data_IF_606951218759
#
_entry.id   IF_606951218759
#
_cell.length_a   1.000
_cell.length_b   1.000
_cell.length_c   1.000
_cell.angle_alpha   90.00
_cell.angle_beta   90.00
_cell.angle_gamma   90.00
#
_symmetry.space_group_name_H-M   'P 1'
#
loop_
_entity.id
_entity.type
_entity.pdbx_description
1 polymer ?
#
# COMPACT_ATOMS: atom_id res chain seq x y z
N UNK A 1 -8.77 2.42 -39.38
CA UNK A 1 -9.18 3.04 -38.24
C UNK A 1 -10.18 3.71 -38.06
N UNK A 2 -11.40 4.13 -37.56
CA UNK A 2 -12.47 4.87 -37.77
C UNK A 2 -12.07 6.07 -36.34
N UNK A 3 -11.91 7.60 -36.99
CA UNK A 3 -11.44 8.76 -36.02
C UNK A 3 -12.21 8.79 -34.90
N UNK A 4 -13.39 8.04 -34.73
CA UNK A 4 -14.05 7.89 -33.60
C UNK A 4 -13.61 7.29 -32.21
N UNK A 5 -12.64 6.17 -33.13
CA UNK A 5 -12.30 5.29 -32.08
C UNK A 5 -10.94 5.94 -30.76
N UNK A 6 -10.37 6.70 -31.82
CA UNK A 6 -9.07 7.11 -31.23
C UNK A 6 -9.60 8.34 -30.81
N UNK A 7 -10.53 9.17 -30.93
CA UNK A 7 -11.26 10.32 -30.29
C UNK A 7 -11.87 9.81 -28.78
N UNK A 8 -12.28 8.44 -28.97
CA UNK A 8 -13.17 7.84 -27.52
C UNK A 8 -11.30 7.02 -27.01
N UNK A 9 -10.55 7.12 -27.04
CA UNK A 9 -9.80 6.48 -26.54
C UNK A 9 -8.80 7.43 -25.59
N UNK A 10 -8.96 8.59 -26.45
CA UNK A 10 -8.30 9.61 -26.14
C UNK A 10 -8.76 10.59 -24.57
N UNK A 11 -10.45 10.83 -25.36
CA UNK A 11 -11.52 11.19 -24.09
C UNK A 11 -11.15 10.01 -22.42
N UNK A 12 -11.35 9.18 -22.67
CA UNK A 12 -11.34 8.14 -21.38
C UNK A 12 -9.86 8.18 -20.74
N UNK A 13 -8.54 8.14 -21.81
CA UNK A 13 -7.63 8.30 -21.18
C UNK A 13 -7.47 9.09 -20.24
N UNK A 14 -7.91 10.49 -21.01
CA UNK A 14 -7.68 12.11 -20.49
C UNK A 14 -8.30 12.19 -19.50
N UNK A 15 -9.95 11.59 -19.09
CA UNK A 15 -10.54 11.34 -17.67
C UNK A 15 -9.83 10.74 -16.91
N UNK A 16 -8.86 9.48 -17.37
CA UNK A 16 -8.41 8.70 -16.05
C UNK A 16 -7.23 9.47 -15.90
N UNK A 17 -6.12 10.30 -16.63
CA UNK A 17 -5.46 11.30 -16.07
C UNK A 17 -5.98 11.87 -15.05
N UNK A 18 -6.79 13.20 -15.43
CA UNK A 18 -7.56 14.03 -14.40
C UNK A 18 -7.29 13.36 -12.91
N UNK A 19 -8.19 11.96 -13.36
CA UNK A 19 -8.85 11.39 -11.92
C UNK A 19 -7.49 11.03 -11.16
N UNK A 20 -5.91 10.27 -11.68
CA UNK A 20 -4.53 10.35 -10.78
C UNK A 20 -4.53 11.47 -10.29
N UNK A 21 -4.23 12.47 -11.29
CA UNK A 21 -3.51 13.62 -10.97
C UNK A 21 -4.65 14.72 -9.86
N UNK A 22 -5.40 14.13 -9.82
CA UNK A 22 -6.26 14.88 -8.72
C UNK A 22 -6.11 14.04 -7.39
N UNK A 23 -5.65 12.61 -7.51
CA UNK A 23 -5.68 11.32 -6.24
C UNK A 23 -4.13 11.82 -5.94
N UNK A 24 -3.32 11.91 -6.61
CA UNK A 24 -1.80 12.65 -6.19
C UNK A 24 -2.15 14.08 -5.01
N UNK A 25 -2.79 14.79 -5.82
CA UNK A 25 -2.85 16.39 -5.41
C UNK A 25 -3.51 16.24 -3.76
N UNK A 26 -4.41 15.27 -3.55
CA UNK A 26 -4.64 14.98 -2.27
C UNK A 26 -3.77 14.07 -1.78
N UNK A 27 -2.54 13.47 -2.23
CA UNK A 27 -1.63 12.52 -1.48
C UNK A 27 -0.84 13.60 -0.35
N UNK A 28 -0.73 14.54 -1.58
CA UNK A 28 0.89 15.75 -1.50
C UNK A 28 -0.04 16.79 -0.31
N UNK A 29 -1.18 16.77 -0.15
CA UNK A 29 -2.14 17.96 1.06
C UNK A 29 -2.03 17.05 1.80
N UNK A 30 -2.06 15.67 2.22
CA UNK A 30 -2.46 14.85 3.41
C UNK A 30 -1.24 15.21 4.59
N UNK A 31 -1.68 16.52 5.64
CA UNK A 31 -0.85 16.63 6.57
C UNK A 31 -0.54 15.31 7.87
N UNK A 32 -1.22 14.85 8.36
CA UNK A 32 -1.39 14.23 9.19
C UNK A 32 -0.42 12.78 9.20
N UNK A 33 0.65 12.51 8.91
CA UNK A 33 1.52 11.68 8.89
C UNK A 33 1.16 11.31 10.50
N UNK A 34 0.65 9.89 11.04
CA UNK A 34 0.73 9.39 12.13
C UNK A 34 2.18 9.10 12.72
N UNK A 35 2.81 10.02 13.50
CA UNK A 35 3.96 9.68 14.30
C UNK A 35 3.98 7.97 14.83
N UNK A 36 4.39 6.98 13.49
CA UNK A 36 4.40 5.57 14.70
C UNK A 36 5.49 5.64 15.66
N UNK A 37 6.31 6.16 16.01
CA UNK A 37 6.96 5.93 16.84
C UNK A 37 6.31 6.26 18.68
N UNK A 38 5.59 7.12 18.45
CA UNK A 38 4.37 7.48 19.47
C UNK A 38 3.30 6.67 20.13
N UNK A 39 3.09 5.53 19.11
CA UNK A 39 2.00 4.83 19.37
C UNK A 39 2.77 3.25 20.60
N UNK A 40 2.13 3.05 21.64
CA UNK A 40 2.37 2.44 22.32
C UNK A 40 2.13 0.80 21.89
N UNK A 41 1.53 0.53 20.55
CA UNK A 41 1.67 -0.70 19.93
C UNK A 41 1.13 -0.31 18.26
N UNK A 42 1.92 -1.22 17.80
CA UNK A 42 1.75 -1.47 16.19
C UNK A 42 1.05 -2.57 15.73
N UNK A 43 -0.03 -3.23 15.05
CA UNK A 43 -0.71 -4.22 14.79
C UNK A 43 -0.23 -4.37 13.32
N UNK A 44 0.63 -5.41 13.38
CA UNK A 44 0.91 -6.03 11.41
C UNK A 44 0.28 -7.23 10.92
N UNK A 45 -0.81 -6.48 10.53
CA UNK A 45 -1.51 -7.55 9.62
C UNK A 45 -0.87 -8.60 8.50
N UNK A 46 -1.06 -9.72 8.40
CA UNK A 46 -0.22 -10.40 7.19
C UNK A 46 -1.59 -11.36 6.44
N UNK A 47 -1.60 -10.36 5.28
CA UNK A 47 -2.16 -11.10 3.63
C UNK A 47 -1.75 -11.67 3.37
N UNK A 48 -1.77 -13.23 3.32
CA UNK A 48 -1.23 -13.99 2.32
C UNK A 48 -1.46 -14.16 0.88
N UNK A 49 -2.60 -13.78 0.22
CA UNK A 49 -3.52 -13.79 -1.27
C UNK A 49 -3.16 -15.54 -1.43
N UNK A 50 -3.28 -15.48 -2.70
CA UNK A 50 -3.79 -16.39 -3.67
C UNK A 50 -2.26 -17.34 -3.84
N UNK A 51 -2.46 -18.48 -4.43
CA UNK A 51 -1.04 -19.42 -5.39
C UNK A 51 -0.03 -19.59 -4.22
N UNK A 52 1.07 -18.84 -4.31
CA UNK A 52 2.23 -19.38 -3.88
C UNK A 52 2.39 -18.42 -2.55
N UNK A 53 1.46 -17.21 -2.69
CA UNK A 53 1.38 -16.36 -1.58
C UNK A 53 1.33 -16.44 0.02
N UNK A 54 0.89 -17.52 0.29
CA UNK A 54 0.71 -18.15 1.43
C UNK A 54 1.62 -18.31 2.25
N UNK A 55 3.05 -18.85 0.72
CA UNK A 55 4.12 -20.07 1.86
C UNK A 55 5.29 -18.59 1.64
N UNK A 56 4.76 -17.34 1.26
CA UNK A 56 5.83 -16.11 0.44
C UNK A 56 5.81 -15.24 1.92
N UNK A 57 4.59 -15.00 2.26
CA UNK A 57 3.89 -14.27 3.45
C UNK A 57 4.41 -15.13 4.87
N UNK A 58 4.37 -16.39 4.93
CA UNK A 58 4.75 -17.03 5.79
C UNK A 58 6.15 -16.72 6.19
N UNK A 59 7.17 -16.82 4.79
CA UNK A 59 8.79 -16.91 5.17
C UNK A 59 8.71 -15.16 5.38
N UNK A 60 8.16 -13.81 4.63
CA UNK A 60 8.44 -13.20 4.91
C UNK A 60 8.30 -12.32 6.03
N UNK A 61 7.06 -13.49 7.10
CA UNK A 61 6.87 -12.97 8.68
C UNK A 61 7.96 -13.51 9.65
N UNK A 62 8.48 -14.38 9.59
CA UNK A 62 9.99 -14.80 9.84
C UNK A 62 10.90 -14.12 10.09
N UNK A 63 11.44 -13.27 8.81
CA UNK A 63 11.83 -12.62 8.58
C UNK A 63 11.69 -11.58 9.23
N UNK A 64 10.21 -10.81 9.21
CA UNK A 64 10.00 -9.53 9.61
C UNK A 64 10.11 -9.61 11.35
N UNK A 65 9.79 -11.24 12.06
CA UNK A 65 9.84 -11.13 13.54
C UNK A 65 11.40 -10.95 13.68
N UNK A 66 12.08 -11.41 12.94
CA UNK A 66 13.58 -11.53 13.26
C UNK A 66 14.65 -10.18 13.22
N UNK A 67 14.05 -9.69 12.28
CA UNK A 67 14.71 -7.93 12.50
C UNK A 67 14.06 -7.31 13.38
N UNK A 68 12.78 -7.62 13.81
CA UNK A 68 11.89 -6.50 14.94
C UNK A 68 11.79 -7.43 15.91
N UNK A 69 12.70 -8.59 16.44
CA UNK A 69 12.78 -9.39 17.79
C UNK A 69 12.59 -8.18 18.66
N UNK A 70 13.40 -7.30 19.35
CA UNK A 70 13.18 -6.51 20.41
C UNK A 70 11.77 -5.67 20.62
N UNK A 71 10.85 -5.64 19.19
CA UNK A 71 9.91 -4.23 19.37
C UNK A 71 8.79 -5.65 19.96
N UNK A 72 9.13 -7.01 19.56
CA UNK A 72 8.06 -7.99 19.65
C UNK A 72 7.95 -8.14 20.88
N UNK A 73 9.34 -8.63 21.41
CA UNK A 73 9.41 -9.63 22.98
C UNK A 73 8.84 -8.12 23.71
N UNK A 74 8.65 -6.76 23.39
CA UNK A 74 8.74 -5.45 24.39
C UNK A 74 7.14 -5.89 24.40
N UNK A 75 6.48 -6.23 23.18
CA UNK A 75 4.81 -6.05 22.90
C UNK A 75 4.48 -4.97 22.03
N UNK A 76 5.66 -3.97 21.44
CA UNK A 76 5.09 -2.58 20.57
C UNK A 76 4.80 -3.40 19.46
N UNK A 77 5.08 -4.49 19.28
CA UNK A 77 4.76 -4.72 17.51
C UNK A 77 3.95 -6.36 17.88
N UNK A 78 2.58 -6.75 17.16
CA UNK A 78 2.16 -7.99 16.91
C UNK A 78 1.74 -8.39 15.71
#
# INVERSE_FOLDING_TARGET
MSSGAIENACEHFGKLLEKQIERVERMKKQVDWLDYKTLDKIIVGILGGDGIGPFIAKDAERVLKFILKEEVESGKIE
#
